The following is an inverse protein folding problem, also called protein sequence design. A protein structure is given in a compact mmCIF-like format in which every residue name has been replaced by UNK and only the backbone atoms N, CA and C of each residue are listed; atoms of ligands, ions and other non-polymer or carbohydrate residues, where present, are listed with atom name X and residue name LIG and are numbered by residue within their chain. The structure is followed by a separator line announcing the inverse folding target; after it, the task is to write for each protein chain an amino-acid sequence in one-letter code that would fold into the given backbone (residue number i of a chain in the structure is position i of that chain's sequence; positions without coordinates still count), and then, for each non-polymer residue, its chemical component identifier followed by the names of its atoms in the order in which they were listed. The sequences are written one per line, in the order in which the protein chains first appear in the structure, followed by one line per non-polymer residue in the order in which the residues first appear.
data_IF_262517560622
#
_entry.id   IF_262517560622
#
_cell.length_a   1.000
_cell.length_b   1.000
_cell.length_c   1.000
_cell.angle_alpha   90.00
_cell.angle_beta   90.00
_cell.angle_gamma   90.00
#
_symmetry.space_group_name_H-M   'P 1'
#
loop_
_entity.id
_entity.type
_entity.pdbx_description
1 polymer ?
#
# COMPACT_ATOMS: atom_id res chain seq x y z
N UNK A 1 19.47 2.56 8.10
CA UNK A 1 17.96 2.55 8.59
C UNK A 1 17.25 1.69 8.08
N UNK A 2 17.74 0.88 9.13
CA UNK A 2 17.13 -0.78 9.13
C UNK A 2 15.55 -0.74 8.90
N UNK A 3 14.51 0.39 9.18
CA UNK A 3 13.13 0.35 8.97
C UNK A 3 12.59 -0.13 8.21
N UNK A 4 13.37 -0.11 6.92
CA UNK A 4 12.32 -0.26 5.81
C UNK A 4 12.30 -1.88 5.25
N UNK A 5 13.01 -2.99 6.09
CA UNK A 5 12.93 -4.62 5.16
C UNK A 5 11.78 -5.10 6.13
N UNK A 6 11.97 -4.61 7.48
CA UNK A 6 10.62 -5.32 8.16
C UNK A 6 9.33 -4.53 7.95
N UNK A 7 8.77 -3.73 7.73
CA UNK A 7 7.70 -2.43 7.63
C UNK A 7 6.90 -3.82 5.74
N UNK A 8 7.90 -3.78 5.05
CA UNK A 8 7.35 -3.91 3.93
C UNK A 8 7.15 -5.46 3.60
N UNK A 9 7.14 -6.63 4.72
CA UNK A 9 6.32 -7.87 4.88
C UNK A 9 5.37 -7.34 6.28
N UNK A 10 5.08 -6.31 6.80
CA UNK A 10 4.20 -6.22 7.19
C UNK A 10 3.13 -5.48 7.24
N UNK A 11 3.24 -4.57 6.02
CA UNK A 11 2.09 -4.04 4.76
C UNK A 11 0.97 -5.87 4.74
N UNK A 12 -0.07 -5.42 5.96
CA UNK A 12 -0.55 -6.55 5.99
C UNK A 12 -1.69 -6.53 4.17
N UNK A 13 -2.21 -7.62 4.05
CA UNK A 13 -2.93 -7.50 2.36
C UNK A 13 -4.46 -7.24 2.93
N UNK A 14 -4.62 -6.55 4.58
CA UNK A 14 -5.97 -5.68 4.62
C UNK A 14 -5.76 -4.59 4.52
N UNK A 15 -4.45 -3.74 4.13
CA UNK A 15 -4.15 -2.41 4.91
C UNK A 15 -4.61 -1.98 3.35
N UNK A 16 -3.69 -3.00 2.43
CA UNK A 16 -4.07 -2.43 1.25
C UNK A 16 -5.26 -2.36 0.66
N UNK A 17 -5.75 -3.67 1.08
CA UNK A 17 -7.41 -4.13 0.70
C UNK A 17 -8.17 -2.54 0.70
N UNK A 18 -7.94 -2.06 2.18
CA UNK A 18 -8.68 -0.78 2.78
C UNK A 18 -8.66 0.31 1.88
N UNK A 19 -7.25 0.52 1.71
CA UNK A 19 -6.66 2.16 0.43
C UNK A 19 -7.58 1.31 -1.22
N UNK A 20 -7.13 0.47 -1.34
CA UNK A 20 -8.04 -0.11 -3.12
C UNK A 20 -9.89 0.26 -3.12
N UNK A 21 -10.48 -0.59 -1.53
CA UNK A 21 -11.53 -0.43 -1.37
C UNK A 21 -12.22 1.17 -1.66
N UNK A 22 -11.52 2.47 -1.28
CA UNK A 22 -11.15 4.29 -1.24
C UNK A 22 -11.18 4.58 -2.64
N UNK A 23 -10.43 3.67 -2.86
CA UNK A 23 -9.78 4.15 -4.39
C UNK A 23 -8.56 4.92 -4.38
N UNK A 24 -7.44 4.36 -3.26
CA UNK A 24 -6.42 5.44 -3.30
C UNK A 24 -5.30 4.89 -3.56
N UNK A 25 -5.23 3.56 -3.99
CA UNK A 25 -4.12 2.51 -4.37
C UNK A 25 -4.82 1.54 -4.86
N UNK A 26 -4.77 1.43 -6.68
CA UNK A 26 -5.29 0.47 -7.43
C UNK A 26 -4.48 -1.13 -7.49
N UNK A 27 -4.65 -2.01 -7.78
CA UNK A 27 -4.18 -2.97 -8.38
C UNK A 27 -3.25 -2.87 -9.39
N UNK A 28 -2.10 -3.21 -9.38
CA UNK A 28 -1.41 -3.62 -10.92
C UNK A 28 -2.15 -4.66 -11.81
N UNK A 29 -2.43 -5.69 -10.76
CA UNK A 29 -2.84 -6.67 -11.50
C UNK A 29 -4.02 -7.29 -10.97
N UNK A 30 -4.50 -8.80 -11.86
CA UNK A 30 -5.23 -9.33 -11.04
C UNK A 30 -4.80 -10.60 -11.70
N UNK A 31 -5.01 -11.52 -10.34
CA UNK A 31 -3.66 -13.13 -10.97
C UNK A 31 -5.22 -13.59 -11.40
N UNK A 32 -4.75 -14.48 -12.57
CA UNK A 32 -5.76 -15.68 -13.16
C UNK A 32 -6.71 -16.35 -12.36
N UNK A 33 -6.11 -16.16 -10.95
CA UNK A 33 -7.06 -16.57 -9.60
C UNK A 33 -7.90 -15.89 -9.12
N UNK A 34 -7.55 -14.43 -9.07
CA UNK A 34 -8.62 -13.25 -8.74
C UNK A 34 -8.31 -12.51 -7.66
N UNK A 35 -7.10 -13.12 -7.40
CA UNK A 35 -5.90 -11.72 -5.85
C UNK A 35 -5.82 -11.13 -6.97
N UNK A 36 -6.08 -9.94 -6.35
CA UNK A 36 -5.28 -8.70 -6.10
C UNK A 36 -3.74 -8.34 -6.18
N UNK A 37 -2.55 -7.93 -7.29
CA UNK A 37 -1.25 -7.84 -7.12
C UNK A 37 -1.06 -6.44 -7.28
N UNK A 38 0.13 -6.00 -6.14
CA UNK A 38 0.92 -4.91 -6.02
C UNK A 38 1.93 -5.52 -6.32
N UNK A 39 2.28 -4.80 -7.02
CA UNK A 39 4.23 -4.26 -7.10
C UNK A 39 4.84 -3.25 -6.33
N UNK A 40 5.81 -3.30 -7.01
CA UNK A 40 6.67 -2.21 -5.79
C UNK A 40 6.56 -0.52 -6.05
N UNK A 41 6.04 -0.61 -7.56
CA UNK A 41 5.39 0.82 -6.97
C UNK A 41 4.00 1.64 -5.99
N UNK A 42 3.30 0.13 -6.42
CA UNK A 42 1.99 0.19 -5.42
C UNK A 42 2.76 0.60 -3.99
N UNK A 43 3.69 -0.25 -3.87
CA UNK A 43 3.45 -0.55 -1.90
C UNK A 43 4.56 1.06 -1.97
N UNK A 44 5.10 1.51 -2.72
CA UNK A 44 6.17 2.58 -2.55
C UNK A 44 4.96 3.92 -2.57
N UNK A 45 4.22 4.27 -2.80
CA UNK A 45 3.09 5.17 -2.98
C UNK A 45 2.26 4.80 -1.52
N UNK A 46 1.78 3.49 -1.57
CA UNK A 46 1.23 3.41 0.15
C UNK A 46 1.96 3.64 1.33
N UNK A 47 3.82 3.58 1.09
CA UNK A 47 4.43 3.60 2.08
C UNK A 47 4.41 5.59 2.08
N UNK A 48 4.39 6.15 0.68
CA UNK A 48 4.34 7.31 0.66
C UNK A 48 3.33 8.09 1.75
N UNK A 49 1.84 7.51 1.32
CA UNK A 49 0.91 8.04 1.98
C UNK A 49 0.85 7.95 3.40
N UNK A 50 1.15 6.47 3.64
CA UNK A 50 1.31 6.23 5.01
C UNK A 50 2.11 7.36 5.67
N UNK A 51 3.51 7.55 5.47
CA UNK A 51 4.01 8.64 5.79
C UNK A 51 3.78 10.41 5.94
N UNK A 52 2.77 10.59 5.13
CA UNK A 52 2.09 11.81 5.08
C UNK A 52 1.36 11.58 6.18
N UNK A 53 0.57 10.87 5.93
CA UNK A 53 -0.39 10.71 7.68
C UNK A 53 -0.15 10.67 8.40
N UNK A 54 1.26 10.13 8.89
CA UNK A 54 2.10 9.74 10.28
C UNK A 54 2.53 11.63 10.91
N UNK A 55 3.00 12.21 9.84
CA UNK A 55 3.51 13.65 9.69
C UNK A 55 2.30 14.59 9.90
N UNK A 56 0.68 13.93 9.74
CA UNK A 56 -0.27 15.01 10.03
C UNK A 56 -0.65 15.38 8.87
N UNK A 57 -0.63 15.18 7.97
CA UNK A 57 -0.99 15.12 6.26
C UNK A 57 -2.69 14.85 6.19
N UNK A 58 -3.57 15.33 6.05
CA UNK A 58 -4.33 14.93 5.52
C UNK A 58 -4.40 14.33 4.31
N UNK A 59 -5.17 13.57 3.82
CA UNK A 59 -5.53 13.22 2.21
C UNK A 59 -6.98 14.11 1.80
N UNK A 60 -6.75 14.56 1.06
CA UNK A 60 -7.79 15.90 0.20
C UNK A 60 -8.32 15.22 -0.58
#
# INVERSE_FOLDING_TARGET
MLFNKYLLKSISPYLTASYDEIGLLKPSDISTSGYRLYDDEEINRLMQILFFKELGFSLK
#
